data_IF_602983983243
#
_entry.id   IF_602983983243
#
_cell.length_a   1.000
_cell.length_b   1.000
_cell.length_c   1.000
_cell.angle_alpha   90.00
_cell.angle_beta   90.00
_cell.angle_gamma   90.00
#
_symmetry.space_group_name_H-M   'P 1'
#
loop_
_entity.id
_entity.type
_entity.pdbx_description
1 polymer ?
#
# COMPACT_ATOMS: atom_id res chain seq x y z
N UNK A 1 5.25 7.86 2.74
CA UNK A 1 4.45 6.48 3.18
C UNK A 1 3.23 7.04 3.90
N UNK A 2 3.22 8.37 4.46
CA UNK A 2 1.77 9.07 4.65
C UNK A 2 0.32 8.69 4.12
N UNK A 3 0.76 8.47 2.82
CA UNK A 3 -0.22 8.23 1.88
C UNK A 3 -0.98 6.97 1.85
N UNK A 4 -0.12 6.05 1.95
CA UNK A 4 -0.21 4.72 1.76
C UNK A 4 -0.77 4.24 3.54
N UNK A 5 -0.32 4.76 4.58
CA UNK A 5 -0.89 4.93 6.34
C UNK A 5 -2.33 5.26 6.07
N UNK A 6 -3.00 6.30 5.40
CA UNK A 6 -4.02 7.09 5.64
C UNK A 6 -4.93 6.20 4.80
N UNK A 7 -4.84 5.28 3.86
CA UNK A 7 -5.21 4.60 2.98
C UNK A 7 -5.91 3.44 3.93
N UNK A 8 -4.57 2.46 4.21
CA UNK A 8 -4.40 1.16 5.09
C UNK A 8 -5.64 1.49 6.69
N UNK A 9 -5.63 2.70 6.67
CA UNK A 9 -6.42 3.35 7.89
C UNK A 9 -8.23 3.45 7.72
N UNK A 10 -8.41 4.18 6.50
CA UNK A 10 -9.48 4.03 5.79
C UNK A 10 -10.23 3.04 5.24
N UNK A 11 -9.33 1.77 4.60
CA UNK A 11 -9.71 0.63 4.61
C UNK A 11 -10.53 -0.18 5.63
N UNK A 12 -9.92 -0.05 6.59
CA UNK A 12 -9.99 -0.85 8.27
C UNK A 12 -11.42 -0.35 8.58
N UNK A 13 -11.29 0.96 8.31
CA UNK A 13 -12.56 1.74 8.97
C UNK A 13 -13.74 1.17 7.97
N UNK A 14 -13.55 1.10 6.48
CA UNK A 14 -14.66 1.01 5.79
C UNK A 14 -14.92 -0.80 5.66
N UNK A 15 -14.04 -1.58 6.02
CA UNK A 15 -13.85 -2.81 5.74
C UNK A 15 -13.57 -3.45 4.72
N UNK A 16 -12.86 -2.52 3.66
CA UNK A 16 -11.55 -3.15 2.59
C UNK A 16 -10.64 -2.80 3.23
N UNK A 17 -9.83 -4.07 2.54
CA UNK A 17 -8.21 -4.38 2.61
C UNK A 17 -7.86 -3.54 1.92
N UNK A 18 -6.59 -2.66 2.10
CA UNK A 18 -5.79 -2.40 0.94
C UNK A 18 -4.76 -3.62 0.95
N UNK A 19 -4.67 -4.47 -0.01
CA UNK A 19 -4.01 -5.65 -0.44
C UNK A 19 -2.54 -5.11 -0.45
N UNK A 20 -1.91 -4.01 -1.41
CA UNK A 20 -0.88 -3.74 -1.53
C UNK A 20 -1.07 -1.98 -2.01
N UNK A 21 0.37 -1.74 -2.49
CA UNK A 21 0.49 -0.36 -2.50
C UNK A 21 2.09 -0.89 -3.69
N UNK A 22 1.45 -1.09 -5.22
CA UNK A 22 3.08 -0.84 -6.05
C UNK A 22 3.49 0.02 -6.53
N UNK A 23 4.74 0.28 -6.32
CA UNK A 23 5.41 1.40 -7.01
C UNK A 23 5.88 1.24 -8.40
N UNK A 24 5.69 1.76 -9.97
CA UNK A 24 6.26 0.83 -10.69
C UNK A 24 7.38 2.41 -11.60
N UNK A 25 7.93 1.89 -12.09
CA UNK A 25 9.10 2.60 -12.86
C UNK A 25 10.05 1.59 -13.54
N UNK A 26 11.10 2.44 -14.94
CA UNK A 26 11.86 1.62 -16.12
C UNK A 26 11.96 0.07 -15.51
N UNK A 27 10.64 -0.48 -15.72
CA UNK A 27 10.08 -2.02 -16.45
C UNK A 27 10.38 -2.71 -15.16
N UNK A 28 10.05 -1.80 -13.98
CA UNK A 28 10.79 -2.94 -12.51
C UNK A 28 9.16 -2.19 -11.50
N UNK A 29 8.97 -2.81 -10.56
CA UNK A 29 7.89 -2.09 -9.26
C UNK A 29 8.58 -2.90 -8.27
N UNK A 30 7.95 -2.50 -7.61
CA UNK A 30 8.89 -2.31 -5.62
C UNK A 30 6.77 -2.09 -5.08
N UNK A 31 6.42 -3.84 -4.90
CA UNK A 31 5.77 -3.72 -3.85
C UNK A 31 6.21 -3.28 -2.27
N UNK A 32 5.31 -2.41 -1.59
CA UNK A 32 4.89 -1.55 -0.58
C UNK A 32 4.71 -3.12 0.95
N UNK A 33 4.17 -3.87 0.84
CA UNK A 33 3.72 -5.15 1.31
C UNK A 33 4.84 -6.12 1.84
N UNK A 34 5.44 -6.45 0.52
CA UNK A 34 6.48 -7.39 1.02
C UNK A 34 7.94 -6.54 1.51
N UNK A 35 8.33 -5.40 1.36
CA UNK A 35 8.84 -4.25 2.22
C UNK A 35 8.13 -4.02 3.31
N UNK A 36 7.09 -5.00 4.43
CA UNK A 36 6.75 -4.49 5.27
C UNK A 36 6.20 -2.84 5.40
N UNK A 37 6.04 -2.69 5.12
CA UNK A 37 5.28 -1.10 5.31
C UNK A 37 3.65 -1.10 4.97
N UNK A 38 3.16 -2.13 4.93
CA UNK A 38 1.94 -2.38 4.65
C UNK A 38 1.61 -3.58 5.85
#
# INVERSE_FOLDING_TARGET
>A
MEVTKRLVECGQIIGIEVLDHIIIGDHKFVSLKEKGHI
#
